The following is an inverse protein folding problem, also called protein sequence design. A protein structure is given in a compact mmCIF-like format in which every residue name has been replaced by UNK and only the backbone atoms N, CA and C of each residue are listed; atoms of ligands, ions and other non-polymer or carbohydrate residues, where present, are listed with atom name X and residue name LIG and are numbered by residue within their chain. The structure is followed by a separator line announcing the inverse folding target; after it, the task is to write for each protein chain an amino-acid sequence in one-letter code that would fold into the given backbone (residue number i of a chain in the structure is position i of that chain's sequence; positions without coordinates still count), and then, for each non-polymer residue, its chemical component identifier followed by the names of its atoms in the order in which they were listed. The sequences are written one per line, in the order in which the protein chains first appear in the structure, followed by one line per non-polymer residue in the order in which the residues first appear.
data_IF_897005920565
#
_entry.id   IF_897005920565
#
_cell.length_a   1.000
_cell.length_b   1.000
_cell.length_c   1.000
_cell.angle_alpha   90.00
_cell.angle_beta   90.00
_cell.angle_gamma   90.00
#
_symmetry.space_group_name_H-M   'P 1'
#
loop_
_entity.id
_entity.type
_entity.pdbx_description
1 polymer ?
#
# COMPACT_ATOMS: atom_id res chain seq x y z
N UNK A 1 31.07 -45.31 38.43
CA UNK A 1 31.03 -44.21 38.75
C UNK A 1 32.55 -43.43 37.94
N UNK A 2 32.28 -42.05 38.10
CA UNK A 2 30.82 -41.22 37.86
C UNK A 2 31.27 -40.58 35.91
N UNK A 3 29.81 -40.11 35.54
CA UNK A 3 29.73 -40.04 34.50
C UNK A 3 30.45 -38.51 34.29
N UNK A 4 30.98 -38.29 33.28
CA UNK A 4 31.34 -37.07 32.74
C UNK A 4 30.15 -36.10 31.74
N UNK A 5 29.59 -35.17 31.66
CA UNK A 5 28.52 -34.97 30.44
C UNK A 5 28.77 -33.66 30.89
N UNK A 6 29.66 -33.22 29.35
CA UNK A 6 29.70 -31.34 28.71
C UNK A 6 28.18 -30.77 27.85
N UNK A 7 27.40 -30.29 28.79
CA UNK A 7 26.19 -30.02 28.28
C UNK A 7 26.20 -28.86 27.14
N UNK A 8 26.62 -28.87 26.68
CA UNK A 8 26.51 -27.59 25.52
C UNK A 8 26.07 -28.38 23.70
N UNK A 9 25.08 -28.52 23.27
CA UNK A 9 24.80 -27.96 21.83
C UNK A 9 24.29 -26.67 22.21
N UNK A 10 24.23 -25.58 20.86
CA UNK A 10 23.21 -25.39 20.09
C UNK A 10 21.90 -24.72 21.17
N UNK A 11 22.03 -23.67 21.45
CA UNK A 11 20.29 -22.90 21.15
C UNK A 11 20.41 -23.01 20.02
N UNK A 12 19.32 -23.57 19.16
CA UNK A 12 19.06 -23.70 18.19
C UNK A 12 18.14 -22.62 17.77
N UNK A 13 18.62 -21.36 17.30
CA UNK A 13 17.87 -19.83 17.28
C UNK A 13 17.42 -20.71 15.67
N UNK A 14 16.03 -21.24 16.04
CA UNK A 14 14.84 -20.76 15.01
C UNK A 14 14.80 -19.56 14.97
N UNK A 15 15.09 -18.69 13.70
CA UNK A 15 14.74 -17.78 13.25
C UNK A 15 13.50 -17.82 12.64
N UNK A 16 12.47 -17.60 13.51
CA UNK A 16 11.17 -17.99 12.20
C UNK A 16 11.16 -17.52 11.19
N UNK A 17 10.99 -17.91 10.38
CA UNK A 17 10.95 -17.32 8.87
C UNK A 17 9.30 -17.02 8.84
N UNK A 18 8.99 -16.05 9.42
CA UNK A 18 8.24 -15.21 9.78
C UNK A 18 7.21 -15.22 8.17
N UNK A 19 6.04 -16.10 7.66
CA UNK A 19 5.86 -16.41 6.21
C UNK A 19 4.50 -15.76 6.46
N UNK A 20 5.29 -14.11 5.69
CA UNK A 20 4.51 -13.35 5.18
C UNK A 20 4.15 -13.93 3.99
N UNK A 21 2.44 -14.30 3.90
CA UNK A 21 2.30 -14.95 3.28
C UNK A 21 0.88 -14.27 1.88
N UNK A 22 2.46 -13.83 1.20
CA UNK A 22 2.28 -12.98 -0.15
C UNK A 22 3.57 -12.89 -0.61
N UNK A 23 4.82 -13.11 -0.42
CA UNK A 23 6.21 -12.48 -0.88
C UNK A 23 6.64 -13.17 -1.92
N UNK A 24 5.82 -14.64 -2.33
CA UNK A 24 6.38 -14.94 -3.40
C UNK A 24 5.79 -14.97 -4.74
N UNK A 25 4.72 -14.12 -4.21
CA UNK A 25 3.93 -13.82 -5.46
C UNK A 25 4.35 -12.80 -6.67
N UNK A 26 4.35 -12.90 -7.58
CA UNK A 26 5.11 -11.91 -8.70
C UNK A 26 4.19 -10.78 -8.91
N UNK A 27 5.15 -9.55 -8.87
CA UNK A 27 4.96 -8.06 -8.62
C UNK A 27 4.39 -7.47 -10.26
N UNK A 28 3.66 -6.39 -10.20
CA UNK A 28 2.82 -5.97 -10.75
C UNK A 28 2.81 -4.64 -10.78
N UNK A 29 3.03 -3.23 -11.60
CA UNK A 29 3.27 -1.83 -11.23
C UNK A 29 2.20 -0.91 -11.67
N UNK A 30 1.25 -0.94 -10.46
CA UNK A 30 0.27 0.36 -10.65
C UNK A 30 0.27 1.38 -11.13
N UNK A 31 -0.46 2.51 -12.03
CA UNK A 31 -0.10 3.05 -12.49
C UNK A 31 -0.70 4.53 -11.96
N UNK A 32 0.06 5.38 -11.59
CA UNK A 32 -0.55 6.76 -11.04
C UNK A 32 -0.98 7.60 -12.04
N UNK A 33 -2.16 8.26 -12.15
CA UNK A 33 -2.79 9.02 -12.68
C UNK A 33 -2.35 10.29 -12.57
N UNK A 34 -1.56 11.27 -12.97
CA UNK A 34 -1.51 12.39 -12.91
C UNK A 34 -1.79 13.77 -13.42
N UNK A 35 -3.06 13.87 -13.36
CA UNK A 35 -3.81 15.33 -13.14
C UNK A 35 -3.19 16.68 -12.83
N UNK A 36 -2.79 16.58 -11.54
CA UNK A 36 -1.83 17.72 -10.98
C UNK A 36 -0.90 17.19 -10.15
N UNK A 37 0.39 18.22 -9.70
CA UNK A 37 1.38 17.73 -8.88
C UNK A 37 1.14 17.55 -6.86
N UNK A 38 -0.56 17.72 -7.29
CA UNK A 38 -1.08 18.17 -5.72
C UNK A 38 -2.31 17.48 -5.43
N UNK A 39 -2.69 16.55 -6.55
CA UNK A 39 -3.65 15.47 -6.63
C UNK A 39 -3.33 14.26 -7.82
N UNK A 40 -3.15 13.24 -6.53
CA UNK A 40 -2.97 12.12 -7.66
C UNK A 40 -3.93 11.01 -7.44
N UNK A 41 -4.04 9.94 -8.38
CA UNK A 41 -5.27 8.58 -8.17
C UNK A 41 -4.34 7.64 -9.09
N UNK A 42 -4.12 6.85 -7.71
CA UNK A 42 -3.46 5.54 -8.01
C UNK A 42 -4.71 4.62 -8.62
N UNK A 43 -4.15 4.07 -9.74
CA UNK A 43 -5.16 3.14 -10.97
C UNK A 43 -4.49 2.05 -11.29
N UNK A 44 -5.02 0.92 -11.60
CA UNK A 44 -4.46 -0.40 -11.34
C UNK A 44 -3.58 -0.41 -13.25
N UNK A 45 -3.93 0.33 -13.80
CA UNK A 45 -3.36 0.50 -15.13
C UNK A 45 -3.50 1.90 -15.62
N UNK A 46 -3.07 1.81 -16.73
CA UNK A 46 -2.92 3.39 -17.65
C UNK A 46 -4.53 3.48 -18.40
N UNK A 47 -5.20 2.15 -18.57
CA UNK A 47 -6.28 2.31 -18.84
C UNK A 47 -7.34 2.22 -18.65
N UNK A 48 -7.27 2.26 -17.02
CA UNK A 48 -8.47 1.85 -16.07
C UNK A 48 -8.85 0.35 -16.32
N UNK A 49 -7.91 -0.23 -16.55
CA UNK A 49 -8.45 -1.78 -17.03
C UNK A 49 -7.99 -2.60 -15.56
N UNK A 50 -9.37 -3.18 -15.61
CA UNK A 50 -9.41 -4.46 -14.11
C UNK A 50 -8.28 -5.72 -14.79
N UNK A 51 -7.63 -6.40 -13.58
CA UNK A 51 -7.06 -7.42 -13.75
C UNK A 51 -8.26 -8.51 -13.23
N UNK A 52 -7.75 -9.76 -13.83
CA UNK A 52 -8.87 -10.73 -14.02
C UNK A 52 -8.45 -11.29 -12.16
N UNK A 53 -7.92 -11.32 -11.50
CA UNK A 53 -7.81 -11.80 -10.20
C UNK A 53 -8.21 -11.01 -9.12
N UNK A 54 -8.73 -9.88 -9.58
CA UNK A 54 -9.63 -9.03 -8.77
C UNK A 54 -10.98 -8.77 -8.96
N UNK A 55 -11.54 -8.53 -8.07
CA UNK A 55 -13.24 -8.83 -8.04
C UNK A 55 -14.17 -7.04 -8.12
N UNK A 56 -15.10 -6.88 -9.08
CA UNK A 56 -15.58 -5.73 -8.86
C UNK A 56 -15.94 -5.13 -7.88
N UNK A 57 -16.63 -4.13 -6.93
CA UNK A 57 -17.24 -3.66 -5.85
C UNK A 57 -16.76 -4.26 -4.75
N UNK A 58 -15.72 -4.78 -4.12
CA UNK A 58 -15.01 -5.44 -3.00
C UNK A 58 -14.22 -5.04 -2.57
N UNK A 59 -13.71 -5.39 -0.98
CA UNK A 59 -12.96 -4.20 0.15
C UNK A 59 -11.59 -5.80 0.14
N UNK A 60 -10.34 -5.04 -0.42
CA UNK A 60 -9.17 -5.75 -0.84
C UNK A 60 -8.26 -5.38 0.72
N UNK A 61 -7.11 -6.40 0.86
CA UNK A 61 -6.24 -5.68 2.01
C UNK A 61 -5.05 -5.00 1.03
N UNK A 62 -4.78 -4.24 1.72
CA UNK A 62 -3.62 -3.05 1.30
C UNK A 62 -2.60 -2.85 2.73
N UNK A 63 -1.23 -2.80 2.09
CA UNK A 63 -0.38 -2.85 2.69
C UNK A 63 0.23 -0.52 2.25
N UNK A 64 -0.01 0.09 3.53
CA UNK A 64 0.19 1.81 2.67
C UNK A 64 0.89 2.00 4.05
N UNK A 65 2.03 3.21 3.01
CA UNK A 65 3.18 3.83 4.14
C UNK A 65 3.43 5.29 3.23
N UNK A 66 3.77 5.90 4.10
CA UNK A 66 4.40 6.81 3.70
C UNK A 66 4.18 8.52 4.17
N UNK A 67 4.49 9.65 3.98
CA UNK A 67 4.38 10.55 4.96
C UNK A 67 3.40 11.72 4.31
N UNK A 68 2.69 10.92 3.18
CA UNK A 68 1.13 11.59 2.55
C UNK A 68 0.51 11.24 3.73
N UNK A 69 0.35 10.09 4.37
CA UNK A 69 -0.67 9.71 5.08
C UNK A 69 -0.87 10.22 6.38
N UNK A 70 -0.16 11.72 6.85
CA UNK A 70 -0.29 12.74 8.29
C UNK A 70 -0.72 14.02 7.12
N UNK A 71 0.32 14.03 6.22
CA UNK A 71 0.23 15.69 5.46
C UNK A 71 -0.68 15.82 4.35
N UNK A 72 -1.47 15.04 3.79
CA UNK A 72 -2.45 15.13 2.76
C UNK A 72 -3.61 14.16 2.83
N UNK A 73 -4.87 14.36 2.23
CA UNK A 73 -6.01 13.91 1.93
C UNK A 73 -5.73 12.09 1.61
N UNK A 74 -5.09 11.24 1.92
CA UNK A 74 -5.21 9.43 1.40
C UNK A 74 -6.78 9.15 1.36
N UNK A 75 -7.44 8.85 0.32
CA UNK A 75 -9.28 8.43 0.59
C UNK A 75 -9.09 6.95 -0.12
N UNK A 76 -9.31 6.42 0.14
CA UNK A 76 -10.14 4.99 -0.18
C UNK A 76 -11.52 5.75 -0.64
N UNK A 77 -11.50 4.98 -2.55
CA UNK A 77 -12.74 5.82 -3.13
C UNK A 77 -14.00 4.93 -2.46
N UNK A 78 -14.25 4.13 -1.23
CA UNK A 78 -15.01 4.36 -1.12
C UNK A 78 -15.62 5.57 0.12
N UNK A 79 -14.87 6.30 0.38
CA UNK A 79 -14.92 7.48 1.16
C UNK A 79 -14.31 6.98 2.98
N UNK A 80 -13.42 6.53 2.34
CA UNK A 80 -12.29 6.53 3.87
C UNK A 80 -11.13 7.14 3.80
N UNK A 81 -11.12 7.92 4.98
CA UNK A 81 -9.19 8.70 4.79
C UNK A 81 -8.55 7.59 5.22
N UNK A 82 -7.53 7.25 5.07
CA UNK A 82 -6.46 6.64 5.52
C UNK A 82 -5.33 7.73 6.46
N UNK A 83 -5.30 7.17 7.64
CA UNK A 83 -4.09 7.99 8.43
C UNK A 83 -3.20 7.54 8.81
N UNK A 84 -2.97 6.13 9.02
CA UNK A 84 -2.02 5.25 9.71
C UNK A 84 -1.11 4.33 8.69
N UNK A 85 -0.28 4.04 8.87
CA UNK A 85 0.80 3.10 8.16
C UNK A 85 0.65 2.18 8.05
N UNK A 86 0.44 0.85 7.46
CA UNK A 86 0.09 -0.38 7.72
C UNK A 86 -0.89 -1.08 7.04
N UNK A 87 -1.65 -2.16 7.74
CA UNK A 87 -2.40 -3.11 6.81
C UNK A 87 -3.70 -2.30 7.06
N UNK A 88 -4.32 -1.63 5.90
CA UNK A 88 -5.75 -1.16 5.38
C UNK A 88 -6.40 -2.29 5.02
N UNK A 89 -8.07 -1.64 4.82
CA UNK A 89 -9.07 -2.23 3.95
C UNK A 89 -9.47 -1.04 2.92
N UNK A 90 -9.59 -1.16 1.35
CA UNK A 90 -9.45 -0.35 0.42
C UNK A 90 -11.32 -1.05 -0.11
N UNK A 91 -11.93 -0.23 -0.38
CA UNK A 91 -13.06 -0.53 -1.32
C UNK A 91 -12.82 -0.39 -2.99
N UNK A 92 -12.74 -1.14 -3.70
CA UNK A 92 -12.58 -1.23 -5.04
C UNK A 92 -13.90 -1.31 -6.20
N UNK A 93 -14.16 -0.02 -6.55
CA UNK A 93 -15.03 0.51 -7.09
C UNK A 93 -15.65 -0.30 -8.29
N UNK A 94 -16.01 0.34 -9.34
CA UNK A 94 -16.78 -0.35 -10.36
C UNK A 94 -16.17 0.11 -11.62
N UNK A 95 -16.44 -0.42 -12.79
CA UNK A 95 -16.09 -0.98 -14.49
C UNK A 95 -15.13 0.45 -14.38
N UNK A 96 -15.21 1.82 -14.91
CA UNK A 96 -14.62 3.27 -14.87
C UNK A 96 -14.49 3.70 -13.98
N UNK A 97 -14.03 3.15 -12.47
CA UNK A 97 -14.24 4.17 -11.03
C UNK A 97 -12.94 3.35 -10.32
N UNK A 98 -12.06 2.57 -10.84
CA UNK A 98 -11.16 1.80 -10.46
C UNK A 98 -9.60 2.39 -9.76
N UNK A 99 -9.80 3.66 -9.09
CA UNK A 99 -9.14 3.82 -8.24
C UNK A 99 -8.80 3.16 -6.68
N UNK A 100 -7.51 2.64 -6.29
CA UNK A 100 -7.44 2.45 -4.84
C UNK A 100 -7.03 3.42 -3.95
N UNK A 101 -6.48 4.59 -4.33
CA UNK A 101 -6.91 6.04 -3.36
C UNK A 101 -6.70 7.21 -4.59
N UNK A 102 -7.29 8.19 -3.73
CA UNK A 102 -6.82 9.91 -4.17
C UNK A 102 -5.91 9.89 -3.07
N UNK A 103 -5.13 10.58 -3.80
CA UNK A 103 -3.93 11.59 -3.01
C UNK A 103 -4.60 13.13 -3.11
N UNK A 104 -4.56 14.02 -1.95
CA UNK A 104 -4.54 15.58 -2.59
C UNK A 104 -4.28 15.88 -1.31
N UNK A 105 -3.30 16.75 -1.67
CA UNK A 105 -2.33 18.26 -1.16
C UNK A 105 -2.68 19.65 -0.85
N UNK A 106 -3.93 19.89 -1.50
CA UNK A 106 -3.82 20.75 -1.67
C UNK A 106 -4.49 21.59 -0.13
N UNK A 107 -4.20 23.02 0.20
CA UNK A 107 -3.48 23.83 1.44
C UNK A 107 -4.85 23.99 2.27
N UNK A 108 -6.03 23.95 1.74
CA UNK A 108 -7.61 24.01 2.45
C UNK A 108 -8.06 23.31 2.56
N UNK A 109 -6.94 21.89 1.99
CA UNK A 109 -7.38 20.28 2.69
C UNK A 109 -6.88 19.78 3.15
N UNK A 110 -5.62 20.12 3.62
CA UNK A 110 -4.44 19.38 4.15
C UNK A 110 -3.38 20.01 4.87
N UNK A 111 -2.55 19.69 5.33
CA UNK A 111 -1.74 20.08 7.23
C UNK A 111 -0.37 19.97 6.47
N UNK A 112 0.33 20.01 5.20
CA UNK A 112 1.94 20.51 4.70
C UNK A 112 1.78 22.10 4.52
N UNK A 113 2.90 22.10 4.34
CA UNK A 113 3.39 23.24 3.83
C UNK A 113 3.57 23.48 2.26
N UNK A 114 2.66 24.42 1.42
CA UNK A 114 3.35 24.63 0.08
C UNK A 114 4.68 23.90 -0.52
N UNK A 115 5.01 23.56 -1.33
CA UNK A 115 5.96 22.87 -1.80
C UNK A 115 6.88 21.89 -1.24
N UNK A 116 6.16 21.21 0.23
CA UNK A 116 6.88 20.05 1.18
C UNK A 116 6.40 19.13 0.14
N UNK A 117 7.41 18.06 0.13
CA UNK A 117 7.15 16.71 -0.51
C UNK A 117 6.93 15.73 -0.05
N UNK A 118 5.82 14.62 0.05
CA UNK A 118 5.42 13.56 0.78
C UNK A 118 5.38 12.23 -0.20
N UNK A 119 5.48 11.21 0.33
CA UNK A 119 5.84 10.10 -0.29
C UNK A 119 4.31 8.95 0.11
N UNK A 120 4.07 8.27 -1.24
CA UNK A 120 3.43 7.49 -0.69
C UNK A 120 3.39 5.88 -1.41
N UNK A 121 3.76 4.80 -0.55
CA UNK A 121 4.15 3.72 -1.05
C UNK A 121 2.65 2.83 -0.95
N UNK A 122 2.34 1.60 -1.98
CA UNK A 122 0.85 1.29 -1.67
C UNK A 122 1.45 -0.50 -2.17
N UNK A 123 0.77 -1.59 -1.59
CA UNK A 123 0.99 -2.35 -1.83
C UNK A 123 -0.61 -3.91 -1.63
N UNK A 124 -1.20 -3.85 -2.50
CA UNK A 124 -2.49 -4.47 -3.25
C UNK A 124 -1.82 -5.71 -2.77
N UNK A 125 -2.96 -6.82 -2.11
CA UNK A 125 -2.72 -8.38 -1.91
C UNK A 125 -3.86 -8.52 -2.25
N UNK A 126 -3.45 -9.26 -3.96
CA UNK A 126 -4.54 -10.29 -4.28
C UNK A 126 -4.38 -11.94 -4.58
N UNK A 127 -5.17 -12.92 -5.00
CA UNK A 127 -4.95 -13.93 -4.92
C UNK A 127 -3.73 -14.63 -5.12
N UNK A 128 -3.40 -14.06 -6.78
CA UNK A 128 -2.34 -14.36 -7.80
C UNK A 128 -1.01 -13.68 -7.80
N UNK A 129 -1.21 -12.21 -7.41
CA UNK A 129 0.08 -11.72 -7.12
C UNK A 129 -0.08 -10.02 -6.71
N UNK A 130 0.71 -9.38 -6.73
CA UNK A 130 0.57 -8.05 -5.47
C UNK A 130 0.77 -7.42 -6.96
N UNK A 131 -0.16 -6.30 -6.35
CA UNK A 131 0.09 -4.82 -7.16
C UNK A 131 0.69 -4.17 -6.26
N UNK A 132 1.76 -3.25 -6.67
CA UNK A 132 2.42 -1.76 -6.10
C UNK A 132 2.61 -0.20 -6.85
N UNK A 133 2.85 0.73 -5.97
CA UNK A 133 3.43 1.69 -6.73
C UNK A 133 4.22 2.63 -5.67
N UNK A 134 4.81 3.63 -5.89
CA UNK A 134 5.57 4.35 -4.94
C UNK A 134 5.44 5.76 -5.75
N UNK A 135 4.65 6.73 -5.17
CA UNK A 135 4.49 8.42 -5.68
C UNK A 135 4.96 8.99 -4.83
N UNK A 136 5.60 10.31 -5.17
CA UNK A 136 5.70 11.33 -4.24
C UNK A 136 5.03 12.73 -5.05
N UNK A 137 3.76 13.08 -3.77
CA UNK A 137 2.97 14.60 -4.12
C UNK A 137 3.59 15.41 -3.48
N UNK A 138 3.38 17.03 -4.22
CA UNK A 138 3.84 18.36 -3.13
C UNK A 138 2.54 18.56 -3.15
N UNK A 139 2.68 19.58 -1.78
CA UNK A 139 1.61 20.28 -1.51
C UNK A 139 1.88 21.44 -1.79
N UNK A 140 0.51 21.61 -2.08
CA UNK A 140 -0.14 23.25 -2.68
C UNK A 140 -0.07 23.95 -1.73
#
# INVERSE_FOLDING_TARGET
MKKLLLILPIFSTLTSCAYIKGYNKPQEELYINITSPHIKDVNFSEKGELPKDIKNQNYYNVEVSGSALTNCDVIDYGGVKIKHSGKNKIFIGNAHDWDIVRIDCRQDISNGKNGEKHDLEIKLFSDKKIYHTKTVVEHG
#
